data_IF_299831068480
#
_entry.id   IF_299831068480
#
_cell.length_a   1.000
_cell.length_b   1.000
_cell.length_c   1.000
_cell.angle_alpha   90.00
_cell.angle_beta   90.00
_cell.angle_gamma   90.00
#
_symmetry.space_group_name_H-M   'P 1'
#
loop_
_entity.id
_entity.type
_entity.pdbx_description
1 polymer ?
#
# COMPACT_ATOMS: atom_id res chain seq x y z
N UNK A 1 -26.90 -39.84 -31.46
CA UNK A 1 -27.11 -38.84 -31.64
C UNK A 1 -27.62 -38.03 -30.30
N UNK A 2 -28.91 -38.29 -30.28
CA UNK A 2 -29.71 -38.02 -28.97
C UNK A 2 -28.52 -37.65 -27.45
N UNK A 3 -27.56 -38.95 -27.16
CA UNK A 3 -26.80 -38.62 -26.43
C UNK A 3 -25.97 -37.88 -26.35
N UNK A 4 -25.42 -37.34 -27.54
CA UNK A 4 -24.81 -36.37 -27.87
C UNK A 4 -25.05 -35.19 -27.75
N UNK A 5 -26.41 -34.74 -28.15
CA UNK A 5 -27.19 -33.74 -28.33
C UNK A 5 -27.21 -32.96 -26.88
N UNK A 6 -27.65 -33.89 -26.05
CA UNK A 6 -27.96 -33.39 -24.50
C UNK A 6 -26.78 -33.17 -23.84
N UNK A 7 -25.38 -33.83 -24.20
CA UNK A 7 -24.43 -33.24 -23.79
C UNK A 7 -23.85 -32.14 -24.02
N UNK A 8 -23.76 -31.42 -25.57
CA UNK A 8 -23.44 -30.47 -26.19
C UNK A 8 -24.80 -29.38 -25.50
N UNK A 9 -26.08 -29.38 -24.96
CA UNK A 9 -27.08 -28.42 -24.55
C UNK A 9 -26.29 -28.31 -23.32
N UNK A 10 -25.93 -29.53 -22.19
CA UNK A 10 -25.54 -29.11 -21.31
C UNK A 10 -24.05 -28.61 -20.90
N UNK A 11 -23.38 -28.77 -22.00
CA UNK A 11 -22.24 -28.02 -22.16
C UNK A 11 -22.26 -26.43 -22.45
N UNK A 12 -23.43 -26.16 -23.16
CA UNK A 12 -23.71 -24.89 -23.57
C UNK A 12 -24.23 -23.59 -22.35
N UNK A 13 -24.90 -24.86 -21.26
CA UNK A 13 -25.53 -24.20 -20.31
C UNK A 13 -24.43 -23.78 -19.62
N UNK A 14 -24.20 -24.87 -19.12
CA UNK A 14 -22.35 -24.65 -18.62
C UNK A 14 -21.48 -23.45 -18.95
N UNK A 15 -21.18 -23.46 -20.11
CA UNK A 15 -20.44 -22.30 -20.39
C UNK A 15 -21.13 -20.72 -20.64
N UNK A 16 -22.56 -21.08 -20.63
CA UNK A 16 -23.33 -19.68 -20.64
C UNK A 16 -23.10 -19.11 -18.70
N UNK A 17 -23.42 -20.18 -18.39
CA UNK A 17 -23.26 -19.81 -16.84
C UNK A 17 -22.10 -19.45 -16.04
N UNK A 18 -20.65 -19.96 -16.65
CA UNK A 18 -19.34 -19.76 -16.46
C UNK A 18 -19.33 -18.20 -16.88
N UNK A 19 -19.67 -18.07 -18.28
CA UNK A 19 -19.59 -16.39 -18.46
C UNK A 19 -20.24 -15.70 -18.00
N UNK A 20 -21.39 -15.84 -17.72
CA UNK A 20 -22.36 -14.93 -16.31
C UNK A 20 -21.61 -14.60 -14.70
N UNK A 21 -20.83 -15.33 -14.57
CA UNK A 21 -20.08 -15.51 -13.42
C UNK A 21 -18.87 -14.98 -13.23
N UNK A 22 -17.76 -14.80 -14.78
CA UNK A 22 -17.06 -14.20 -14.96
C UNK A 22 -17.15 -12.59 -14.22
N UNK A 23 -18.07 -12.07 -14.68
CA UNK A 23 -18.50 -10.79 -14.57
C UNK A 23 -17.51 -9.73 -15.00
N UNK A 24 -17.54 -9.07 -13.61
CA UNK A 24 -16.28 -7.56 -14.38
C UNK A 24 -14.99 -8.00 -14.29
N UNK A 25 -14.35 -9.14 -14.50
CA UNK A 25 -12.91 -9.91 -14.64
C UNK A 25 -13.09 -9.81 -16.01
N UNK A 26 -13.68 -9.74 -16.47
CA UNK A 26 -13.83 -9.53 -18.15
C UNK A 26 -12.97 -8.22 -18.51
N UNK A 27 -13.52 -6.85 -17.78
CA UNK A 27 -12.54 -5.53 -17.99
C UNK A 27 -11.16 -5.76 -17.40
N UNK A 28 -11.01 -6.60 -16.64
CA UNK A 28 -9.90 -6.82 -16.05
C UNK A 28 -8.81 -7.37 -17.20
N UNK A 29 -9.25 -8.37 -17.38
CA UNK A 29 -9.07 -9.52 -18.58
C UNK A 29 -8.50 -8.55 -20.27
N UNK A 30 -9.32 -7.94 -20.67
CA UNK A 30 -9.20 -6.82 -21.77
C UNK A 30 -8.42 -6.25 -20.87
N UNK A 31 -7.98 -5.16 -20.18
CA UNK A 31 -7.43 -4.27 -20.02
C UNK A 31 -5.67 -5.22 -19.95
N UNK A 32 -6.14 -6.11 -19.04
CA UNK A 32 -4.01 -7.05 -19.73
C UNK A 32 -3.76 -6.99 -20.82
N UNK A 33 -4.89 -7.77 -21.50
CA UNK A 33 -4.96 -8.13 -23.31
C UNK A 33 -4.01 -6.78 -23.81
N UNK A 34 -4.86 -5.83 -23.64
CA UNK A 34 -4.33 -4.58 -24.67
C UNK A 34 -2.91 -3.80 -24.41
N UNK A 35 -2.65 -4.09 -22.85
CA UNK A 35 -0.86 -3.81 -22.02
C UNK A 35 -1.37 -2.21 -22.48
N UNK A 36 -1.92 -1.62 -22.75
CA UNK A 36 -2.30 -0.17 -22.69
C UNK A 36 -1.44 0.52 -21.40
N UNK A 37 -0.76 1.88 -21.26
CA UNK A 37 -0.33 2.47 -20.54
C UNK A 37 -1.41 2.77 -19.47
N UNK A 38 -1.09 2.52 -18.43
CA UNK A 38 -2.40 2.59 -17.05
C UNK A 38 -1.71 3.84 -16.13
N UNK A 39 -2.75 4.47 -16.12
CA UNK A 39 -2.11 5.68 -14.87
C UNK A 39 -2.96 5.96 -13.49
N UNK A 40 -2.61 6.51 -12.43
CA UNK A 40 -2.57 5.97 -10.95
C UNK A 40 -2.16 7.36 -10.48
N UNK A 41 -2.83 7.47 -9.01
CA UNK A 41 -2.55 8.62 -8.30
C UNK A 41 -2.37 7.41 -6.95
N UNK A 42 -1.14 7.83 -6.58
CA UNK A 42 -1.02 6.99 -5.05
C UNK A 42 -1.61 5.39 -5.55
N UNK A 43 -1.11 4.40 -6.63
CA UNK A 43 -2.02 3.79 -6.72
C UNK A 43 -1.60 2.31 -6.20
N UNK A 44 -0.85 1.97 -5.44
CA UNK A 44 -0.08 0.49 -5.08
C UNK A 44 -1.67 -0.48 -4.38
N UNK A 45 -2.44 0.65 -3.30
CA UNK A 45 -3.77 -0.01 -2.77
C UNK A 45 -4.29 -0.38 -3.83
N UNK A 46 -5.15 0.60 -4.82
CA UNK A 46 -5.52 -0.11 -5.97
C UNK A 46 -5.25 -0.96 -6.80
N UNK A 47 -3.83 -1.33 -7.23
CA UNK A 47 -3.19 -2.06 -7.60
C UNK A 47 -3.25 -3.87 -6.88
N UNK A 48 -2.84 -3.84 -5.84
CA UNK A 48 -3.26 -4.87 -5.28
C UNK A 48 -4.68 -5.62 -4.74
N UNK A 49 -5.45 -4.44 -4.62
CA UNK A 49 -6.76 -4.75 -4.49
C UNK A 49 -7.49 -5.63 -5.65
N UNK A 50 -7.09 -4.81 -7.04
CA UNK A 50 -7.43 -5.38 -8.40
C UNK A 50 -6.62 -6.44 -8.50
N UNK A 51 -5.63 -7.30 -8.21
CA UNK A 51 -4.92 -8.17 -8.02
C UNK A 51 -5.64 -9.07 -7.16
N UNK A 52 -5.65 -8.83 -6.10
CA UNK A 52 -6.78 -9.60 -5.22
C UNK A 52 -7.70 -10.11 -5.42
N UNK A 53 -8.41 -9.15 -6.09
CA UNK A 53 -10.13 -9.93 -6.35
C UNK A 53 -10.50 -10.51 -7.87
N UNK A 54 -9.33 -10.15 -8.59
CA UNK A 54 -9.46 -10.18 -10.01
C UNK A 54 -8.37 -11.18 -10.64
N UNK A 55 -7.17 -11.18 -10.41
CA UNK A 55 -6.24 -11.91 -10.57
C UNK A 55 -5.98 -13.45 -10.00
N UNK A 56 -5.64 -12.96 -8.51
CA UNK A 56 -5.60 -14.20 -7.68
C UNK A 56 -5.18 -13.82 -6.28
N UNK A 57 -4.64 -14.87 -5.23
CA UNK A 57 -4.56 -14.37 -4.11
C UNK A 57 -3.00 -13.52 -4.33
N UNK A 58 -2.58 -12.47 -3.33
CA UNK A 58 -1.63 -11.82 -3.38
C UNK A 58 -0.34 -12.51 -3.04
N UNK A 59 0.77 -12.63 -4.09
CA UNK A 59 1.77 -13.52 -3.70
C UNK A 59 2.73 -12.88 -2.31
N UNK A 60 3.00 -14.51 -2.24
CA UNK A 60 4.08 -14.21 -0.82
C UNK A 60 4.82 -13.43 -0.73
N UNK A 61 5.37 -13.04 -1.82
CA UNK A 61 6.48 -12.32 -1.96
C UNK A 61 6.72 -10.92 -2.61
N UNK A 62 7.44 -9.83 -2.45
CA UNK A 62 7.41 -8.59 -3.00
C UNK A 62 7.98 -8.91 -4.77
N UNK A 63 8.29 -9.76 -4.65
CA UNK A 63 9.48 -9.84 -6.15
C UNK A 63 8.27 -10.86 -6.99
N UNK A 64 7.56 -11.92 -6.47
CA UNK A 64 6.82 -12.64 -7.66
C UNK A 64 5.54 -11.17 -7.51
N UNK A 65 4.91 -10.51 -6.75
CA UNK A 65 3.87 -9.45 -7.06
C UNK A 65 4.72 -8.63 -8.17
N UNK A 66 5.87 -8.41 -8.32
CA UNK A 66 6.32 -7.31 -9.26
C UNK A 66 6.45 -8.16 -10.63
N UNK A 67 6.55 -9.57 -10.23
CA UNK A 67 6.61 -10.18 -11.28
C UNK A 67 5.42 -10.35 -12.63
N UNK A 68 4.21 -11.09 -11.72
CA UNK A 68 2.97 -10.76 -12.11
C UNK A 68 2.45 -9.57 -11.96
N UNK A 69 2.54 -8.61 -11.50
CA UNK A 69 1.97 -7.16 -12.28
C UNK A 69 2.52 -6.80 -13.44
N UNK A 70 3.42 -6.71 -13.69
CA UNK A 70 4.44 -7.16 -15.05
C UNK A 70 3.91 -7.43 -15.88
N UNK A 71 3.79 -8.54 -16.16
CA UNK A 71 3.01 -9.52 -16.96
C UNK A 71 1.70 -8.98 -17.61
N UNK A 72 0.77 -8.56 -16.27
CA UNK A 72 -0.75 -8.31 -16.53
C UNK A 72 -0.35 -6.82 -17.12
N UNK A 73 0.13 -6.28 -16.34
CA UNK A 73 0.08 -4.50 -16.61
C UNK A 73 1.65 -3.98 -16.60
N UNK A 74 1.88 -3.79 -17.99
CA UNK A 74 3.46 -3.68 -18.08
C UNK A 74 3.92 -2.33 -18.30
N UNK A 75 2.77 -1.55 -18.49
CA UNK A 75 3.00 0.74 -18.44
C UNK A 75 2.03 0.50 -17.37
N UNK A 76 2.62 1.30 -16.43
CA UNK A 76 1.77 1.83 -15.27
C UNK A 76 2.74 3.59 -14.85
N UNK A 77 2.11 3.96 -14.75
CA UNK A 77 2.33 5.65 -14.08
C UNK A 77 1.70 6.52 -13.17
N UNK A 78 2.40 6.50 -12.12
CA UNK A 78 1.43 7.08 -10.60
C UNK A 78 2.21 8.61 -10.77
N UNK A 79 1.03 9.23 -11.32
CA UNK A 79 0.89 10.51 -11.06
C UNK A 79 1.54 11.22 -9.73
N UNK A 80 1.32 10.70 -8.79
CA UNK A 80 2.23 11.24 -7.44
C UNK A 80 3.91 11.32 -7.69
N UNK A 81 4.08 10.05 -8.17
CA UNK A 81 5.71 9.92 -8.57
C UNK A 81 5.78 11.51 -9.26
N UNK A 82 5.36 11.21 -10.66
CA UNK A 82 5.71 12.29 -11.96
C UNK A 82 5.77 13.14 -11.17
N UNK A 83 4.76 14.07 -10.42
CA UNK A 83 4.66 15.39 -9.63
C UNK A 83 5.62 15.69 -8.97
N UNK A 84 6.24 14.29 -8.15
CA UNK A 84 7.45 14.66 -6.87
C UNK A 84 8.43 14.41 -7.34
N UNK A 85 8.86 14.03 -8.46
CA UNK A 85 10.04 13.63 -9.35
C UNK A 85 10.44 14.42 -9.83
N UNK A 86 9.75 15.02 -10.40
CA UNK A 86 9.61 15.85 -11.79
C UNK A 86 10.27 17.64 -10.85
N UNK A 87 11.05 17.80 -11.09
CA UNK A 87 11.33 19.61 -10.81
C UNK A 87 10.87 20.51 -11.05
N UNK A 88 10.37 20.58 -12.57
CA UNK A 88 9.30 21.80 -12.51
C UNK A 88 7.85 21.34 -12.67
N UNK A 89 7.17 20.56 -12.33
CA UNK A 89 6.17 20.22 -11.75
C UNK A 89 5.88 20.08 -10.67
N UNK A 90 7.01 19.52 -9.64
CA UNK A 90 7.33 20.17 -8.01
C UNK A 90 7.44 21.08 -8.12
N UNK A 91 7.90 21.91 -8.58
CA UNK A 91 8.00 23.35 -8.12
C UNK A 91 6.59 24.22 -8.85
N UNK A 92 5.89 23.72 -9.35
CA UNK A 92 4.67 24.18 -9.66
C UNK A 92 3.50 23.94 -8.45
N UNK A 93 3.48 23.03 -7.66
CA UNK A 93 2.63 22.48 -6.99
C UNK A 93 3.24 23.66 -5.56
N UNK A 94 4.23 24.97 -5.76
CA UNK A 94 4.39 25.78 -4.86
C UNK A 94 4.08 25.19 -3.41
N UNK A 95 5.23 24.17 -2.99
CA UNK A 95 5.26 23.43 -1.98
C UNK A 95 3.87 22.60 -1.30
N UNK A 96 2.73 22.73 -1.92
CA UNK A 96 1.54 22.18 -1.38
C UNK A 96 1.69 20.89 -1.58
N UNK A 97 0.21 20.93 -0.78
CA UNK A 97 0.62 19.12 -0.55
C UNK A 97 0.37 17.94 -2.03
N UNK A 98 0.93 17.29 -2.39
CA UNK A 98 1.12 16.50 -3.41
C UNK A 98 -0.86 14.93 -3.39
N UNK A 99 -1.57 15.39 -2.69
CA UNK A 99 -3.01 14.97 -3.00
C UNK A 99 -3.30 15.04 -4.24
N UNK A 100 -4.68 14.38 -4.70
CA UNK A 100 -4.77 14.42 -5.92
C UNK A 100 -5.99 15.64 -6.23
N UNK A 101 -6.70 16.07 -5.26
CA UNK A 101 -6.99 17.23 -5.32
C UNK A 101 -5.98 18.27 -5.44
N UNK A 102 -5.10 18.37 -4.65
CA UNK A 102 -3.84 19.20 -4.59
C UNK A 102 -3.71 19.47 -5.53
N UNK A 103 -2.81 18.50 -6.45
CA UNK A 103 -2.39 18.12 -7.85
C UNK A 103 -3.48 18.68 -8.93
N UNK A 104 -4.24 18.13 -8.96
CA UNK A 104 -5.69 18.33 -9.87
C UNK A 104 -6.16 20.13 -9.83
N UNK A 105 -6.10 20.96 -8.92
CA UNK A 105 -6.34 22.34 -8.91
C UNK A 105 -5.12 23.13 -9.57
N UNK A 106 -3.69 22.69 -9.00
CA UNK A 106 -2.34 23.50 -9.29
C UNK A 106 -2.35 23.15 -10.68
N UNK A 107 -2.46 22.19 -11.15
CA UNK A 107 -1.72 21.38 -12.41
C UNK A 107 -3.20 21.59 -14.00
N UNK A 108 -4.32 21.81 -13.37
CA UNK A 108 -5.53 22.14 -13.96
C UNK A 108 -6.84 22.90 -13.74
N UNK A 109 -6.44 24.27 -13.57
CA UNK A 109 -6.96 25.10 -13.23
C UNK A 109 -8.70 26.11 -14.04
N UNK A 110 -8.06 25.27 -15.38
CA UNK A 110 -9.56 25.61 -16.54
C UNK A 110 -10.80 24.69 -16.85
N UNK A 111 -10.01 23.32 -15.53
CA UNK A 111 -11.59 22.16 -16.06
C UNK A 111 -12.24 22.63 -14.25
N UNK A 112 -11.69 23.77 -13.58
CA UNK A 112 -12.71 24.07 -12.53
C UNK A 112 -13.25 25.66 -12.62
N UNK A 113 -13.16 26.08 -13.65
CA UNK A 113 -13.51 27.30 -13.93
C UNK A 113 -13.29 27.20 -15.40
N UNK A 114 -14.68 27.35 -16.52
CA UNK A 114 -14.61 27.85 -18.13
C UNK A 114 -14.50 28.95 -18.21
N UNK A 115 -13.48 30.12 -18.00
CA UNK A 115 -13.53 31.48 -18.29
C UNK A 115 -12.84 32.26 -18.90
N UNK A 116 -12.92 32.91 -20.00
CA UNK A 116 -11.90 34.07 -20.54
C UNK A 116 -10.84 34.67 -19.99
N UNK A 117 -10.07 34.91 -20.68
CA UNK A 117 -9.28 35.73 -21.08
C UNK A 117 -7.69 35.49 -20.61
N UNK A 118 -6.53 35.66 -21.76
CA UNK A 118 -5.42 36.56 -21.75
C UNK A 118 -4.19 36.20 -20.34
N UNK A 119 -3.44 35.02 -20.68
CA UNK A 119 -1.95 35.26 -20.02
C UNK A 119 -0.99 34.33 -20.94
N UNK A 120 -0.43 35.41 -21.82
CA UNK A 120 0.51 35.68 -21.84
C UNK A 120 1.61 33.58 -22.46
N UNK A 121 1.45 32.96 -23.31
CA UNK A 121 2.68 32.93 -23.86
C UNK A 121 3.81 31.65 -23.40
N UNK A 122 3.91 31.26 -22.42
CA UNK A 122 4.31 29.89 -21.63
C UNK A 122 3.32 29.11 -20.99
N UNK A 123 1.78 28.72 -21.00
CA UNK A 123 1.26 27.86 -21.13
C UNK A 123 1.09 27.26 -22.01
N UNK A 124 2.18 25.74 -22.57
CA UNK A 124 1.56 25.05 -23.44
C UNK A 124 0.57 24.11 -22.42
N UNK A 125 -0.71 24.01 -22.70
CA UNK A 125 -1.54 23.37 -21.96
C UNK A 125 -2.36 22.46 -22.36
N UNK A 126 -2.74 20.98 -22.54
CA UNK A 126 -3.43 20.38 -23.06
C UNK A 126 -5.01 20.82 -22.82
N UNK A 127 -5.27 20.74 -24.24
CA UNK A 127 -6.77 21.36 -23.91
C UNK A 127 -7.18 19.41 -23.69
N UNK A 128 -8.15 19.16 -22.60
CA UNK A 128 -9.15 18.29 -22.71
C UNK A 128 -10.46 18.37 -22.56
N UNK A 129 -10.92 17.38 -23.79
CA UNK A 129 -11.99 17.25 -24.51
C UNK A 129 -12.89 16.35 -23.49
N UNK A 130 -14.21 15.99 -22.73
CA UNK A 130 -14.54 15.20 -21.98
C UNK A 130 -15.58 14.96 -22.61
N UNK A 131 -15.70 13.92 -23.38
CA UNK A 131 -16.84 13.36 -24.29
C UNK A 131 -17.48 12.63 -23.04
N UNK A 132 -18.46 13.09 -22.24
CA UNK A 132 -19.88 12.23 -21.66
C UNK A 132 -21.43 12.59 -21.78
N UNK A 133 -21.91 11.79 -21.69
CA UNK A 133 -23.41 12.22 -21.89
C UNK A 133 -23.82 13.26 -20.99
N UNK A 134 -24.01 14.16 -21.44
CA UNK A 134 -24.89 15.60 -20.61
C UNK A 134 -25.29 15.37 -18.73
N UNK A 135 -25.79 14.03 -19.01
CA UNK A 135 -26.55 13.50 -17.83
C UNK A 135 -25.71 13.16 -16.20
N UNK A 136 -24.45 13.02 -16.79
CA UNK A 136 -23.47 12.44 -15.70
C UNK A 136 -22.27 13.94 -15.43
N UNK A 137 -22.33 14.46 -15.99
CA UNK A 137 -20.98 15.51 -15.44
C UNK A 137 -22.05 16.39 -14.42
N UNK A 138 -23.33 16.80 -14.90
CA UNK A 138 -23.78 17.89 -13.48
C UNK A 138 -23.86 17.57 -11.83
N UNK A 139 -23.19 15.70 -12.15
CA UNK A 139 -22.64 15.41 -10.15
C UNK A 139 -21.24 15.78 -10.42
N UNK A 140 -20.43 16.36 -10.77
CA UNK A 140 -19.20 15.85 -11.02
C UNK A 140 -18.27 17.17 -9.82
N UNK A 141 -19.15 17.22 -8.42
CA UNK A 141 -18.45 18.25 -7.37
C UNK A 141 -17.03 18.36 -7.02
N UNK A 142 -16.05 19.52 -7.25
CA UNK A 142 -14.66 18.70 -6.26
C UNK A 142 -14.90 19.16 -4.83
N UNK A 143 -16.01 19.45 -4.45
CA UNK A 143 -15.84 19.36 -3.08
C UNK A 143 -16.96 17.95 -2.20
N UNK A 144 -17.57 17.55 -3.07
CA UNK A 144 -18.52 16.02 -3.16
C UNK A 144 -18.02 15.04 -2.32
N UNK A 145 -18.70 13.73 -2.38
CA UNK A 145 -18.02 12.31 -1.59
C UNK A 145 -16.77 12.08 -2.81
N UNK A 146 -15.90 11.37 -2.53
CA UNK A 146 -14.76 10.83 -3.56
C UNK A 146 -15.69 9.85 -4.46
N UNK A 147 -15.71 9.68 -5.47
CA UNK A 147 -15.87 8.92 -6.76
C UNK A 147 -14.81 7.72 -7.44
N UNK A 148 -14.56 6.95 -7.32
CA UNK A 148 -13.50 5.90 -8.11
C UNK A 148 -13.16 6.64 -10.14
N UNK A 149 -14.46 7.17 -10.65
CA UNK A 149 -14.32 7.15 -11.52
C UNK A 149 -13.85 8.44 -12.19
N UNK A 150 -14.28 9.87 -10.94
CA UNK A 150 -13.89 11.26 -11.16
C UNK A 150 -12.78 11.48 -10.74
N UNK A 151 -12.02 10.81 -9.34
CA UNK A 151 -10.74 10.38 -9.07
C UNK A 151 -10.06 9.81 -10.62
N UNK A 152 -10.21 9.09 -11.09
CA UNK A 152 -9.51 8.79 -12.62
C UNK A 152 -9.47 9.59 -13.29
N UNK A 153 -10.50 10.61 -13.67
CA UNK A 153 -10.74 11.39 -14.33
C UNK A 153 -9.40 12.63 -13.99
N UNK A 154 -9.67 13.10 -13.07
CA UNK A 154 -8.34 13.76 -12.48
C UNK A 154 -7.47 13.28 -12.95
N UNK A 155 -6.96 11.80 -12.29
CA UNK A 155 -5.86 11.61 -12.31
C UNK A 155 -5.00 11.36 -13.95
N UNK A 156 -6.05 11.14 -14.92
CA UNK A 156 -5.91 11.48 -16.30
C UNK A 156 -5.87 12.96 -16.40
N UNK A 157 -6.88 13.51 -16.02
CA UNK A 157 -5.86 15.32 -16.47
C UNK A 157 -4.36 15.95 -16.21
N UNK A 158 -4.45 15.25 -14.97
CA UNK A 158 -3.21 15.48 -14.19
C UNK A 158 -1.91 15.09 -15.10
N UNK A 159 -1.92 13.83 -15.12
CA UNK A 159 -0.73 12.95 -16.51
C UNK A 159 -0.79 13.71 -17.71
N UNK A 160 -1.98 14.20 -18.66
CA UNK A 160 -2.30 15.23 -19.61
C UNK A 160 -1.32 15.74 -19.38
N UNK A 161 -1.50 17.28 -18.81
CA UNK A 161 -0.69 18.07 -18.15
C UNK A 161 0.14 18.04 -18.12
N UNK A 162 0.60 17.18 -17.03
CA UNK A 162 2.63 16.83 -17.13
C UNK A 162 3.16 15.99 -18.18
N UNK A 163 2.38 15.28 -19.01
CA UNK A 163 2.97 14.94 -20.64
C UNK A 163 3.08 16.21 -21.37
N UNK A 164 2.50 17.27 -21.13
CA UNK A 164 3.03 18.25 -22.16
C UNK A 164 3.74 19.36 -21.27
N UNK A 165 4.31 18.87 -20.38
CA UNK A 165 5.21 19.95 -19.49
C UNK A 165 6.77 18.98 -19.43
N UNK A 166 6.42 17.53 -19.96
CA UNK A 166 7.47 16.78 -20.41
C UNK A 166 8.00 16.88 -21.85
N UNK A 167 7.21 17.84 -22.46
CA UNK A 167 7.56 17.80 -23.90
C UNK A 167 6.85 16.92 -24.83
N UNK A 168 6.02 16.28 -24.54
CA UNK A 168 5.15 15.39 -25.29
C UNK A 168 4.29 16.68 -26.45
N UNK A 169 4.16 16.35 -27.75
CA UNK A 169 3.41 16.80 -29.02
C UNK A 169 2.27 16.14 -28.67
N UNK A 170 0.81 17.02 -28.40
CA UNK A 170 0.03 15.73 -28.83
C UNK A 170 -1.22 16.04 -30.15
N UNK A 171 -0.13 17.25 -31.02
CA UNK A 171 -0.35 17.65 -32.95
C UNK A 171 0.09 16.22 -33.89
N UNK A 172 1.58 15.78 -32.85
CA UNK A 172 2.14 14.25 -33.98
C UNK A 172 2.05 13.32 -32.78
N UNK A 173 0.94 12.62 -32.34
CA UNK A 173 0.94 11.60 -31.32
C UNK A 173 2.48 10.77 -31.39
N UNK A 174 2.85 10.52 -30.42
CA UNK A 174 3.85 9.41 -30.53
C UNK A 174 3.17 7.81 -30.65
N UNK A 175 3.68 6.45 -31.58
CA UNK A 175 2.72 5.38 -31.78
C UNK A 175 2.57 5.04 -30.40
N UNK A 176 3.83 5.46 -29.52
CA UNK A 176 3.67 4.18 -28.04
C UNK A 176 3.82 5.41 -27.28
N UNK A 177 3.16 6.17 -26.27
CA UNK A 177 3.78 6.81 -25.44
C UNK A 177 4.18 6.20 -24.38
N UNK A 178 4.24 5.03 -23.83
CA UNK A 178 4.50 3.96 -22.50
C UNK A 178 5.86 3.83 -23.51
N UNK A 179 6.12 4.08 -24.31
CA UNK A 179 7.78 3.55 -24.56
C UNK A 179 8.61 4.58 -25.03
N UNK A 180 8.31 5.87 -24.64
CA UNK A 180 8.69 7.09 -25.08
C UNK A 180 9.92 7.64 -23.63
N UNK A 181 11.29 7.88 -24.29
CA UNK A 181 12.11 7.96 -23.61
C UNK A 181 12.04 8.90 -22.28
N UNK A 182 11.29 9.98 -22.65
CA UNK A 182 10.69 10.93 -21.87
C UNK A 182 9.79 10.27 -20.03
N UNK A 183 9.01 9.31 -20.52
CA UNK A 183 8.24 8.91 -19.58
C UNK A 183 9.13 7.29 -18.98
N UNK A 184 10.45 7.21 -19.45
CA UNK A 184 11.40 6.38 -18.56
C UNK A 184 11.66 6.31 -17.26
N UNK A 185 11.87 7.16 -16.50
CA UNK A 185 11.97 7.55 -15.30
C UNK A 185 10.73 7.37 -14.18
N UNK A 186 9.08 7.40 -14.67
CA UNK A 186 8.41 7.03 -13.71
C UNK A 186 7.29 5.62 -14.40
N UNK A 187 7.79 5.18 -15.23
CA UNK A 187 7.30 4.16 -15.80
C UNK A 187 7.39 3.34 -14.88
N UNK A 188 6.23 2.82 -14.24
CA UNK A 188 6.43 0.78 -13.34
C UNK A 188 7.13 1.40 -11.87
N UNK A 189 6.74 2.69 -11.88
CA UNK A 189 7.28 2.98 -9.88
C UNK A 189 6.30 3.49 -9.25
N UNK A 190 6.11 2.69 -8.27
CA UNK A 190 4.12 2.99 -7.30
C UNK A 190 4.60 3.81 -6.12
N UNK A 191 4.23 4.42 -5.64
CA UNK A 191 4.65 5.11 -4.68
C UNK A 191 3.71 5.00 -3.38
N UNK A 192 4.69 4.14 -2.55
CA UNK A 192 4.10 4.06 -1.44
C UNK A 192 3.72 5.09 -0.48
N UNK A 193 2.38 4.97 -0.14
CA UNK A 193 1.81 6.27 1.08
C UNK A 193 2.10 6.48 2.00
N UNK A 194 2.96 5.57 2.60
CA UNK A 194 3.19 5.36 4.38
C UNK A 194 4.28 5.86 4.94
N UNK A 195 6.10 6.15 4.25
CA UNK A 195 6.80 5.66 4.29
C UNK A 195 7.83 7.03 3.47
N UNK A 196 7.94 7.93 4.18
CA UNK A 196 9.12 8.66 3.64
C UNK A 196 9.07 8.89 1.87
N UNK A 197 7.93 8.55 0.98
CA UNK A 197 8.71 8.90 -0.22
C UNK A 197 9.38 7.47 -0.79
N UNK A 198 9.10 6.30 -0.37
CA UNK A 198 9.65 4.97 -0.31
C UNK A 198 8.72 4.95 -2.08
N UNK A 199 9.38 4.40 -2.85
CA UNK A 199 9.02 3.70 -4.22
C UNK A 199 9.49 2.67 -5.01
N UNK A 200 7.84 1.54 -5.03
CA UNK A 200 8.55 0.18 -5.71
C UNK A 200 9.17 0.30 -7.14
N UNK A 201 9.70 -0.17 -7.49
CA UNK A 201 10.18 -0.50 -8.89
C UNK A 201 9.23 -1.79 -9.45
N UNK A 202 8.74 -1.58 -10.18
CA UNK A 202 8.45 -2.91 -11.42
C UNK A 202 8.88 -3.18 -12.20
N UNK A 203 10.29 -2.43 -12.12
CA UNK A 203 10.69 -2.88 -13.70
C UNK A 203 11.95 -4.41 -13.69
N UNK A 204 12.44 -3.92 -11.80
CA UNK A 204 13.48 -5.30 -11.78
C UNK A 204 12.50 -6.59 -12.15
N UNK A 205 13.44 -7.34 -12.95
CA UNK A 205 13.78 -8.87 -13.12
C UNK A 205 13.94 -9.81 -11.87
N UNK A 206 14.98 -9.15 -11.06
CA UNK A 206 15.71 -9.77 -9.98
C UNK A 206 15.59 -8.53 -8.66
N UNK A 207 14.15 -8.26 -8.42
CA UNK A 207 14.30 -7.47 -6.95
C UNK A 207 15.01 -8.03 -5.94
N UNK A 208 16.06 -7.72 -5.39
CA UNK A 208 17.10 -7.78 -4.21
C UNK A 208 15.91 -6.62 -3.37
N UNK A 209 15.48 -7.68 -2.05
CA UNK A 209 15.19 -6.71 -1.24
C UNK A 209 15.19 -5.26 -1.16
N UNK A 210 16.51 -4.97 -1.05
CA UNK A 210 17.23 -3.72 -1.44
C UNK A 210 16.91 -2.93 -2.41
N UNK A 211 16.50 -2.93 -3.71
CA UNK A 211 15.77 -2.39 -4.49
C UNK A 211 14.49 -1.12 -4.03
N UNK A 212 13.95 -2.09 -3.22
CA UNK A 212 12.46 -1.61 -2.61
C UNK A 212 12.49 -0.21 -1.19
N UNK A 213 13.73 -0.06 -1.11
CA UNK A 213 14.29 1.00 -0.18
C UNK A 213 15.30 1.77 -0.75
N UNK A 214 14.86 3.16 -0.49
CA UNK A 214 15.55 4.01 -0.82
C UNK A 214 16.71 4.33 0.43
N UNK A 215 15.96 3.26 1.98
CA UNK A 215 17.17 3.77 2.74
C UNK A 215 17.06 2.11 3.52
N UNK A 216 18.32 1.67 3.63
CA UNK A 216 18.63 0.28 4.25
C UNK A 216 18.11 0.85 5.96
N UNK A 217 17.03 0.85 6.30
CA UNK A 217 16.51 0.42 7.63
C UNK A 217 17.17 -0.16 8.08
N UNK A 218 17.94 -0.16 9.28
CA UNK A 218 17.43 -1.35 10.80
C UNK A 218 16.38 -1.34 10.93
N UNK A 219 15.24 -2.30 11.40
CA UNK A 219 14.26 -2.71 12.23
C UNK A 219 14.40 -2.87 13.81
N UNK A 220 15.71 -3.22 13.70
CA UNK A 220 16.32 -3.55 15.14
C UNK A 220 16.08 -2.04 15.82
N UNK A 221 16.09 -0.43 15.54
CA UNK A 221 16.07 0.67 16.10
C UNK A 221 14.63 1.06 16.06
N UNK A 222 13.64 0.32 15.69
CA UNK A 222 12.29 0.86 16.18
C UNK A 222 11.48 -0.05 17.14
N UNK A 223 11.08 1.07 18.33
CA UNK A 223 9.74 0.40 18.82
C UNK A 223 8.63 1.07 18.54
N UNK A 224 7.57 -0.34 18.37
CA UNK A 224 6.14 -0.43 18.21
C UNK A 224 5.81 0.20 19.95
N UNK A 225 4.84 0.75 19.72
CA UNK A 225 4.25 1.72 21.12
C UNK A 225 2.62 1.20 20.58
N UNK A 226 1.74 0.99 21.44
CA UNK A 226 0.18 1.44 21.01
C UNK A 226 -0.40 1.50 22.25
N UNK A 227 -2.06 1.28 21.68
CA UNK A 227 -2.89 2.02 22.98
C UNK A 227 -2.40 3.02 24.21
N UNK A 228 -1.59 4.18 23.97
CA UNK A 228 -1.35 5.22 24.59
C UNK A 228 -2.32 6.50 24.41
N UNK A 229 -2.43 7.47 25.36
CA UNK A 229 -3.06 7.93 25.52
C UNK A 229 -3.64 8.94 23.96
N UNK A 230 -4.92 8.55 23.48
CA UNK A 230 -5.29 9.66 22.13
C UNK A 230 -4.88 10.90 21.86
N UNK A 231 -4.61 11.48 22.67
CA UNK A 231 -4.20 13.19 22.62
C UNK A 231 -2.97 13.45 22.42
N UNK A 232 -2.27 12.44 22.44
CA UNK A 232 -0.24 12.74 22.36
C UNK A 232 0.18 12.62 20.51
N UNK A 233 0.72 14.00 20.51
CA UNK A 233 1.19 14.12 18.63
C UNK A 233 2.80 13.33 18.81
N UNK A 234 3.02 13.05 17.83
CA UNK A 234 4.53 12.50 17.71
C UNK A 234 5.65 13.70 18.25
N UNK A 235 5.28 14.63 18.07
CA UNK A 235 6.34 15.50 18.82
C UNK A 235 6.50 15.57 20.18
N UNK A 236 5.26 15.39 20.89
CA UNK A 236 5.01 15.52 22.26
C UNK A 236 5.34 14.09 22.63
N UNK A 237 5.31 12.64 21.64
CA UNK A 237 6.01 11.48 22.26
C UNK A 237 7.65 11.13 21.81
N UNK A 238 7.75 12.17 21.15
CA UNK A 238 8.98 12.46 21.23
C UNK A 238 10.02 13.47 22.29
N UNK A 239 9.48 14.34 22.86
CA UNK A 239 9.48 14.96 23.69
C UNK A 239 10.15 14.22 24.88
N UNK A 240 9.44 13.49 25.21
CA UNK A 240 8.45 12.84 26.90
C UNK A 240 9.78 11.20 26.51
N UNK A 241 10.32 10.53 25.16
CA UNK A 241 11.19 9.54 25.56
C UNK A 241 12.52 10.49 25.23
N UNK A 242 12.89 11.37 24.37
CA UNK A 242 14.04 12.50 24.63
C UNK A 242 14.48 12.86 25.95
N UNK A 243 13.31 12.78 26.80
CA UNK A 243 13.52 13.59 28.14
C UNK A 243 14.10 12.36 29.12
N UNK A 244 13.63 11.25 29.10
CA UNK A 244 14.43 9.69 29.47
C UNK A 244 15.81 9.62 28.89
N UNK A 245 15.90 9.05 27.67
CA UNK A 245 16.56 9.14 27.41
C UNK A 245 18.27 9.88 26.55
N UNK A 246 17.55 10.97 26.43
CA UNK A 246 18.29 11.89 26.02
C UNK A 246 17.89 12.81 24.65
N UNK A 247 18.52 13.88 24.25
CA UNK A 247 17.71 14.69 23.56
C UNK A 247 18.02 14.41 22.03
N UNK A 248 18.88 13.67 22.15
CA UNK A 248 19.32 13.19 20.32
C UNK A 248 18.64 11.67 19.93
N UNK A 249 17.59 11.09 21.04
CA UNK A 249 17.39 9.33 21.12
C UNK A 249 16.72 9.09 20.21
N UNK A 250 16.06 9.85 20.25
CA UNK A 250 14.69 9.35 18.58
C UNK A 250 15.29 10.12 17.66
N UNK A 251 14.98 10.02 16.59
CA UNK A 251 15.08 9.90 15.33
C UNK A 251 13.85 11.15 14.81
N UNK A 252 12.81 9.86 14.65
CA UNK A 252 11.41 10.26 14.30
C UNK A 252 10.20 9.43 14.62
N UNK A 253 9.08 9.88 14.65
CA UNK A 253 8.09 8.90 15.32
C UNK A 253 6.89 9.46 14.11
N UNK A 254 6.56 7.91 13.94
CA UNK A 254 5.35 7.87 12.71
C UNK A 254 4.15 7.13 13.51
N UNK A 255 2.66 7.66 13.22
CA UNK A 255 1.55 7.33 13.49
C UNK A 255 1.81 6.32 12.66
N UNK A 256 0.95 5.33 13.06
CA UNK A 256 0.23 3.78 12.52
C UNK A 256 -1.12 4.14 11.96
N UNK A 257 -1.95 4.62 13.38
CA UNK A 257 -2.91 5.67 13.62
C UNK A 257 -2.76 6.01 14.91
N UNK A 258 -4.31 6.29 15.18
CA UNK A 258 -4.69 7.45 16.50
C UNK A 258 -4.21 6.49 17.53
N UNK A 259 -3.69 5.22 17.65
CA UNK A 259 -3.54 4.08 19.08
C UNK A 259 -2.38 3.49 18.85
N UNK A 260 -1.19 3.84 17.57
CA UNK A 260 -0.47 3.54 17.52
C UNK A 260 0.59 4.04 16.64
N UNK A 261 2.15 3.71 17.44
CA UNK A 261 3.14 4.84 16.78
C UNK A 261 4.40 4.11 16.62
N UNK A 262 5.58 4.17 15.64
CA UNK A 262 6.58 3.46 15.16
C UNK A 262 7.95 4.85 15.86
N UNK A 263 8.60 4.60 17.01
CA UNK A 263 9.38 5.34 17.13
C UNK A 263 10.32 4.76 16.97
N UNK A 264 11.00 5.44 15.94
CA UNK A 264 12.81 5.44 15.43
C UNK A 264 13.87 5.73 16.41
N UNK A 265 14.92 5.20 17.08
CA UNK A 265 15.69 5.37 17.72
C UNK A 265 17.08 5.44 17.00
N UNK A 266 17.80 6.13 17.65
CA UNK A 266 19.10 6.19 16.57
C UNK A 266 19.95 4.93 17.17
N UNK A 267 20.14 4.67 17.50
CA UNK A 267 20.75 3.41 17.85
C UNK A 267 19.82 2.03 18.28
N UNK A 268 20.04 0.92 18.59
CA UNK A 268 19.43 -0.21 18.60
C UNK A 268 19.61 -0.64 20.32
N UNK A 269 20.38 -0.49 21.51
CA UNK A 269 20.86 -0.34 22.44
C UNK A 269 19.80 -0.07 22.59
N UNK A 270 19.05 1.47 22.65
CA UNK A 270 18.17 2.30 23.20
C UNK A 270 17.07 1.57 22.90
N UNK A 271 16.70 0.31 22.38
CA UNK A 271 15.46 -0.12 21.75
C UNK A 271 14.74 -1.00 23.34
N UNK A 272 16.27 -2.19 23.48
CA UNK A 272 16.60 -2.99 24.39
C UNK A 272 16.10 -2.35 26.02
N UNK A 273 17.03 -1.17 26.10
CA UNK A 273 16.93 0.25 27.26
C UNK A 273 15.23 0.59 27.55
N UNK A 274 14.60 0.80 26.38
CA UNK A 274 13.36 1.13 26.48
C UNK A 274 12.44 0.52 27.00
N UNK A 275 12.43 -0.79 26.55
CA UNK A 275 11.60 -1.91 26.94
C UNK A 275 11.86 -2.34 28.14
N UNK A 276 13.43 -2.53 28.15
CA UNK A 276 13.43 -2.70 30.14
C UNK A 276 13.27 -1.83 31.21
N UNK A 277 12.99 -0.61 30.87
CA UNK A 277 12.37 0.70 31.92
C UNK A 277 11.15 0.48 31.51
N UNK A 278 10.40 0.13 30.63
CA UNK A 278 8.67 0.06 30.40
C UNK A 278 8.54 -1.06 31.29
N UNK A 279 9.12 -2.18 31.01
CA UNK A 279 8.70 -3.50 32.55
C UNK A 279 9.48 -2.92 33.79
N UNK A 280 10.09 -2.17 34.11
CA UNK A 280 10.28 -1.65 35.31
C UNK A 280 9.36 -0.61 36.05
N UNK A 281 8.85 -0.07 34.93
CA UNK A 281 7.99 1.23 35.48
C UNK A 281 6.27 0.11 35.38
N UNK A 282 6.15 -0.77 34.84
CA UNK A 282 4.67 -1.66 34.74
C UNK A 282 4.68 -2.06 36.03
N UNK A 283 6.25 -2.78 36.97
CA UNK A 283 6.23 -3.87 38.01
C UNK A 283 6.41 -2.99 39.45
N UNK A 284 5.97 -1.51 39.30
CA UNK A 284 6.51 -0.46 40.51
C UNK A 284 5.25 0.14 40.25
N UNK A 285 4.45 0.03 41.33
CA UNK A 285 3.55 0.72 42.03
C UNK A 285 3.87 2.38 42.66
N UNK A 286 4.99 2.41 43.01
CA UNK A 286 5.65 3.68 43.67
C UNK A 286 5.22 4.97 43.15
N UNK A 287 6.09 5.79 43.84
CA UNK A 287 5.67 7.75 43.22
C UNK A 287 6.76 7.33 42.42
N UNK A 288 7.80 7.22 41.83
CA UNK A 288 8.32 7.16 40.85
C UNK A 288 7.89 7.10 39.57
N UNK A 289 6.94 6.30 39.43
CA UNK A 289 6.88 6.13 37.79
C UNK A 289 5.45 6.58 37.74
N UNK A 290 5.07 7.57 38.71
CA UNK A 290 4.08 8.63 38.36
C UNK A 290 5.17 10.29 37.48
N UNK A 291 6.08 10.31 38.04
CA UNK A 291 7.03 11.27 38.36
C UNK A 291 7.92 11.40 36.76
N UNK A 292 8.12 9.83 36.46
CA UNK A 292 9.30 9.39 35.19
C UNK A 292 8.61 10.43 33.61
N UNK A 293 9.15 10.79 33.11
CA UNK A 293 8.98 11.27 31.80
C UNK A 293 8.24 10.33 31.32
N UNK A 294 8.25 9.08 30.99
CA UNK A 294 7.76 8.34 29.91
C UNK A 294 5.78 8.20 30.65
N UNK A 295 5.92 8.20 31.79
CA UNK A 295 4.17 8.17 32.53
C UNK A 295 3.62 8.45 31.87
N UNK A 296 3.89 9.80 30.52
CA UNK A 296 2.88 10.46 30.06
C UNK A 296 2.49 9.63 28.88
N UNK A 297 3.57 8.82 28.45
CA UNK A 297 3.13 7.70 27.07
C UNK A 297 2.37 6.45 27.54
N UNK A 298 2.62 5.99 29.24
CA UNK A 298 3.05 4.75 29.62
C UNK A 298 1.72 4.32 30.13
N UNK A 299 1.31 5.08 30.59
CA UNK A 299 -0.81 5.29 31.48
C UNK A 299 -0.89 4.15 32.55
N UNK A 300 0.16 3.79 33.38
CA UNK A 300 0.60 2.48 34.41
C UNK A 300 0.07 1.38 34.00
N UNK A 301 0.88 0.99 33.01
CA UNK A 301 0.27 -0.43 32.46
C UNK A 301 -0.59 -0.95 31.28
N UNK A 302 -1.18 -0.06 30.85
CA UNK A 302 -2.61 -0.27 29.42
C UNK A 302 -1.21 -0.06 27.82
N UNK A 303 -0.58 0.55 28.24
CA UNK A 303 0.19 0.68 26.56
C UNK A 303 1.21 -0.27 26.39
N UNK A 304 0.85 -0.82 25.29
CA UNK A 304 2.14 -2.00 24.40
C UNK A 304 2.53 -1.48 24.16
N UNK A 305 3.94 -2.02 24.39
CA UNK A 305 5.56 -1.86 23.31
C UNK A 305 6.42 -3.10 22.87
N UNK A 306 6.52 -3.19 22.02
CA UNK A 306 7.69 -3.99 21.38
C UNK A 306 8.15 -3.61 20.59
N UNK A 307 9.66 -4.76 19.70
CA UNK A 307 10.01 -4.61 18.61
C UNK A 307 9.38 -4.78 17.75
N UNK A 308 9.88 -4.68 16.32
CA UNK A 308 9.29 -4.23 14.82
C UNK A 308 8.85 -6.12 14.60
N UNK A 309 9.11 -6.99 15.76
CA UNK A 309 9.04 -8.32 15.27
C UNK A 309 7.44 -8.37 15.67
N UNK A 310 6.91 -7.96 16.62
CA UNK A 310 5.63 -7.64 16.96
C UNK A 310 4.71 -7.33 16.14
N UNK A 311 5.24 -5.96 15.41
CA UNK A 311 4.44 -5.66 14.47
C UNK A 311 4.04 -6.62 13.03
N UNK A 312 4.98 -7.24 12.86
CA UNK A 312 5.03 -8.54 11.74
C UNK A 312 3.82 -9.67 12.38
N UNK A 313 4.02 -10.08 13.62
CA UNK A 313 3.54 -11.40 14.00
C UNK A 313 1.94 -10.43 14.40
N UNK A 314 1.66 -9.62 14.58
CA UNK A 314 -0.10 -8.94 14.69
C UNK A 314 -0.40 -8.59 12.99
N UNK A 315 0.85 -7.90 12.47
CA UNK A 315 0.09 -7.52 10.86
C UNK A 315 -0.09 -9.06 10.15
N UNK A 316 0.61 -10.05 10.53
CA UNK A 316 0.37 -11.78 9.88
C UNK A 316 -0.77 -12.64 10.51
N UNK A 317 -1.84 -12.08 11.31
CA UNK A 317 -2.57 -12.41 11.62
C UNK A 317 -4.04 -12.64 10.41
N UNK A 318 -4.68 -13.19 10.52
CA UNK A 318 -6.13 -13.01 9.22
C UNK A 318 -7.47 -12.21 9.93
N UNK A 319 -7.02 -11.80 11.23
CA UNK A 319 -7.96 -10.98 11.59
C UNK A 319 -7.86 -9.50 11.20
N UNK A 320 -8.75 -8.63 11.12
CA UNK A 320 -8.47 -7.54 10.58
C UNK A 320 -9.70 -6.83 11.42
N UNK A 321 -8.86 -5.86 12.24
CA UNK A 321 -9.59 -4.75 13.25
C UNK A 321 -9.40 -3.34 12.62
N UNK A 322 -9.96 -2.31 12.62
CA UNK A 322 -9.91 -1.06 12.46
C UNK A 322 -8.75 -0.59 12.75
N UNK A 323 -8.53 -0.31 14.40
CA UNK A 323 -7.68 0.10 15.16
C UNK A 323 -6.50 -1.17 15.25
N UNK A 324 -5.22 -0.46 15.28
CA UNK A 324 -4.08 -1.45 15.90
C UNK A 324 -4.29 -2.10 17.26
N UNK A 325 -4.32 -0.92 17.68
CA UNK A 325 -4.39 -1.58 19.34
C UNK A 325 -5.57 -2.38 19.71
N UNK A 326 -6.93 -2.58 19.31
CA UNK A 326 -7.77 -3.68 19.13
C UNK A 326 -7.01 -4.93 18.21
N UNK A 327 -6.42 -4.88 17.11
CA UNK A 327 -5.97 -6.37 16.64
C UNK A 327 -4.82 -6.56 17.15
N UNK A 328 -4.21 -5.87 17.91
CA UNK A 328 -3.21 -6.81 18.86
C UNK A 328 -3.32 -7.25 19.76
N UNK A 329 -4.78 -6.45 20.37
CA UNK A 329 -5.58 -7.32 21.55
C UNK A 329 -6.00 -8.54 21.20
N UNK A 330 -6.38 -9.10 20.05
CA UNK A 330 -7.13 -9.74 19.73
C UNK A 330 -6.10 -10.83 19.23
N UNK A 331 -4.90 -10.72 18.89
CA UNK A 331 -3.77 -11.62 18.19
C UNK A 331 -3.34 -11.95 19.65
N UNK A 332 -3.52 -10.90 20.77
CA UNK A 332 -3.05 -11.72 21.98
C UNK A 332 -1.11 -11.63 22.43
N UNK A 333 -0.72 -10.54 21.57
CA UNK A 333 1.00 -10.36 21.35
C UNK A 333 0.77 -9.80 22.88
N UNK A 334 1.55 -9.45 23.89
CA UNK A 334 1.75 -8.86 25.24
C UNK A 334 3.05 -8.47 25.03
N UNK A 335 2.90 -7.28 25.52
CA UNK A 335 4.46 -6.53 25.45
C UNK A 335 6.00 -7.43 25.82
N UNK A 336 6.74 -7.56 24.75
CA UNK A 336 7.76 -8.54 24.69
C UNK A 336 9.10 -7.91 25.41
N UNK A 337 9.56 -8.53 25.84
CA UNK A 337 11.30 -8.19 26.78
C UNK A 337 12.10 -9.27 25.64
N UNK A 338 12.67 -9.14 24.74
CA UNK A 338 13.76 -10.35 24.47
C UNK A 338 14.77 -10.67 25.68
N UNK A 339 15.22 -11.87 26.03
CA UNK A 339 16.32 -11.96 26.27
C UNK A 339 17.52 -11.89 25.45
N UNK A 340 18.70 -11.29 25.97
CA UNK A 340 20.35 -11.49 24.92
C UNK A 340 20.21 -12.56 24.97
N UNK A 341 20.97 -12.08 23.36
CA UNK A 341 21.61 -13.38 22.47
C UNK A 341 22.44 -14.45 22.86
N UNK A 342 22.84 -14.90 24.32
CA UNK A 342 23.72 -15.62 24.34
C UNK A 342 23.47 -17.44 25.30
N UNK A 343 23.14 -17.87 23.87
CA UNK A 343 22.75 -19.46 24.95
C UNK A 343 21.50 -20.05 24.70
N UNK A 344 20.78 -20.49 23.96
CA UNK A 344 20.11 -21.34 23.51
C UNK A 344 20.74 -22.70 23.48
N UNK A 345 20.43 -23.66 24.40
CA UNK A 345 20.25 -25.17 23.79
C UNK A 345 18.77 -25.60 23.98
N UNK A 346 18.56 -26.17 23.07
CA UNK A 346 17.18 -26.50 23.07
C UNK A 346 16.57 -27.42 24.38
N UNK A 347 15.73 -27.04 24.24
CA UNK A 347 14.70 -28.17 24.33
C UNK A 347 13.58 -28.58 23.33
N UNK A 348 13.35 -29.86 23.11
CA UNK A 348 12.57 -30.64 22.41
C UNK A 348 11.47 -30.78 23.53
N UNK A 349 10.14 -30.71 23.62
CA UNK A 349 9.08 -31.76 23.11
C UNK A 349 7.87 -30.68 23.25
N UNK A 350 6.49 -30.92 23.13
CA UNK A 350 5.76 -32.24 22.85
C UNK A 350 4.29 -31.52 22.15
N UNK A 351 4.47 -32.37 20.61
CA UNK A 351 3.35 -32.32 19.96
C UNK A 351 1.62 -33.08 20.39
N UNK A 352 0.73 -31.88 20.64
CA UNK A 352 -0.31 -32.41 20.89
C UNK A 352 -0.90 -32.19 19.41
N UNK A 353 -1.43 -33.28 18.61
CA UNK A 353 -2.69 -33.52 17.50
C UNK A 353 -3.73 -33.09 17.85
N UNK A 354 -3.91 -31.96 17.15
CA UNK A 354 -5.64 -31.95 16.87
C UNK A 354 -5.63 -32.19 15.10
N UNK A 355 -6.38 -33.11 14.76
CA UNK A 355 -6.64 -33.11 13.43
C UNK A 355 -8.02 -32.21 12.93
N UNK A 356 -7.30 -31.31 12.19
CA UNK A 356 -8.37 -30.49 11.82
C UNK A 356 -9.15 -31.02 10.12
N UNK A 357 -10.42 -31.95 10.33
CA UNK A 357 -11.35 -32.60 8.88
C UNK A 357 -11.36 -31.20 7.81
N UNK A 358 -11.03 -30.16 8.21
CA UNK A 358 -11.20 -29.20 6.26
C UNK A 358 -9.25 -29.40 5.72
N UNK A 359 -8.56 -29.66 6.06
CA UNK A 359 -7.40 -30.46 5.26
C UNK A 359 -7.57 -31.69 4.38
N UNK A 360 -8.39 -32.44 4.84
CA UNK A 360 -8.44 -34.06 4.24
C UNK A 360 -9.82 -33.46 2.82
N UNK A 361 -10.92 -32.57 3.06
CA UNK A 361 -11.38 -32.02 2.19
C UNK A 361 -10.57 -30.99 0.64
N UNK A 362 -9.67 -30.25 0.97
CA UNK A 362 -8.72 -29.66 0.29
C UNK A 362 -7.94 -30.46 -0.39
N UNK A 363 -7.01 -31.27 0.04
CA UNK A 363 -6.27 -32.61 -0.76
C UNK A 363 -7.29 -33.08 -1.48
N UNK A 364 -8.54 -34.02 -1.05
CA UNK A 364 -9.53 -34.44 -1.82
C UNK A 364 -10.07 -33.91 -3.35
N UNK A 365 -9.59 -32.46 -3.23
CA UNK A 365 -10.21 -31.26 -4.29
C UNK A 365 -8.98 -31.25 -5.23
N UNK A 366 -8.00 -31.24 -4.28
CA UNK A 366 -6.59 -30.87 -5.42
C UNK A 366 -5.95 -32.51 -6.11
N UNK A 367 -6.21 -33.32 -5.31
CA UNK A 367 -5.89 -34.99 -6.28
C UNK A 367 -7.03 -34.91 -7.35
N UNK A 368 -8.36 -34.73 -7.12
CA UNK A 368 -9.24 -34.68 -8.36
C UNK A 368 -8.79 -33.79 -9.38
N UNK A 369 -8.39 -32.94 -9.77
CA UNK A 369 -7.72 -32.03 -10.58
C UNK A 369 -6.96 -32.68 -11.23
N UNK A 370 -5.67 -33.28 -10.79
CA UNK A 370 -4.80 -33.81 -11.34
C UNK A 370 -5.08 -35.21 -12.07
N UNK A 371 -6.26 -35.29 -11.96
CA UNK A 371 -6.96 -36.88 -12.90
C UNK A 371 -7.78 -36.25 -13.95
N UNK A 372 -7.58 -34.99 -14.19
CA UNK A 372 -8.39 -34.39 -15.34
C UNK A 372 -7.60 -33.79 -16.62
N UNK A 373 -6.29 -33.56 -16.07
CA UNK A 373 -5.40 -32.78 -17.01
C UNK A 373 -4.78 -33.85 -17.56
N UNK A 374 -4.37 -35.07 -16.76
CA UNK A 374 -3.74 -36.39 -17.12
C UNK A 374 -5.07 -37.35 -18.35
N UNK A 375 -5.82 -37.29 -18.59
CA UNK A 375 -6.94 -37.99 -19.34
C UNK A 375 -7.41 -36.85 -20.98
N UNK A 376 -6.98 -35.54 -20.96
CA UNK A 376 -6.67 -35.00 -22.25
C UNK A 376 -6.04 -34.71 -23.01
N UNK A 377 -4.10 -36.10 -23.03
CA UNK A 377 -3.43 -35.76 -23.52
C UNK A 377 -3.37 -37.32 -24.14
N UNK A 378 -4.08 -37.69 -25.14
CA UNK A 378 -4.15 -38.86 -26.52
C UNK A 378 -5.40 -38.12 -27.50
#
# INVERSE_FOLDING_TARGET
ILQKEAKDERKGVAERKIQSAIGFRQVIDLLSSEKKLIVGHNSILDIAHVYSKFVGPLPSTAEEFVASIRDHFPYIVDTKILVNVNPMLHQRMKKSSTSLSSAFSSLCPQVELPSRGSDSFLQQRVKIDVQVDNVRCSKWNAGGKHEAGYDAFMTGCIFAQACSHLGFDFNHPSVNIAQDEKLEKYINRLYLSWARGDIIDLRASHSNAENWRVSKFKYEKIVLIWNFPRKLNAREIKECICKAFGSTSVTSVYHLDDTAVFVLFKNSELVSEFLKIKEQLESDDGPVTVIHPLSKILEGGKTGAADYEAYKEICSSHISKVLFSDQAETVGVKSRTRPDPKGEASPETERREKTDKASDLIDAFLANRVKVEAAGIN
#
